data_IF_011696165551
#
_entry.id   IF_011696165551
#
_cell.length_a   1.000
_cell.length_b   1.000
_cell.length_c   1.000
_cell.angle_alpha   90.00
_cell.angle_beta   90.00
_cell.angle_gamma   90.00
#
_symmetry.space_group_name_H-M   'P 1'
#
loop_
_entity.id
_entity.type
_entity.pdbx_description
1 polymer ?
#
# COMPACT_ATOMS: atom_id res chain seq x y z
N UNK A 1 6.54 5.91 -9.94
CA UNK A 1 6.12 5.21 -10.44
C UNK A 1 5.44 5.57 -11.83
N UNK A 2 4.59 6.93 -12.28
CA UNK A 2 4.60 7.07 -13.65
C UNK A 2 5.60 7.35 -14.11
N UNK A 3 7.14 7.78 -13.18
CA UNK A 3 7.97 7.71 -14.26
C UNK A 3 8.54 6.59 -14.57
N UNK A 4 9.16 5.67 -13.77
CA UNK A 4 9.26 4.68 -14.45
C UNK A 4 8.67 3.93 -15.43
N UNK A 5 7.56 3.95 -15.41
CA UNK A 5 7.12 3.42 -16.67
C UNK A 5 7.14 3.93 -18.04
N UNK A 6 7.07 5.20 -17.83
CA UNK A 6 7.42 6.11 -19.28
C UNK A 6 8.73 6.11 -19.35
N UNK A 7 9.78 5.92 -18.66
CA UNK A 7 11.03 5.89 -18.85
C UNK A 7 11.50 4.72 -19.79
N UNK A 8 10.85 3.31 -19.00
CA UNK A 8 10.69 1.79 -19.67
C UNK A 8 10.28 1.61 -20.96
N UNK A 9 8.87 2.70 -21.28
CA UNK A 9 8.44 2.62 -22.33
C UNK A 9 9.68 3.05 -23.48
N UNK A 10 9.65 4.35 -23.29
CA UNK A 10 10.70 5.34 -23.72
C UNK A 10 11.95 4.45 -24.40
N UNK A 11 12.44 4.05 -23.36
CA UNK A 11 13.65 2.96 -23.54
C UNK A 11 13.31 2.22 -24.67
N UNK A 12 12.49 1.21 -24.01
CA UNK A 12 11.85 0.05 -25.55
C UNK A 12 11.31 0.73 -26.55
N UNK A 13 11.27 1.59 -27.01
CA UNK A 13 10.90 2.34 -28.05
C UNK A 13 12.20 2.66 -28.45
N UNK A 14 12.88 3.41 -28.29
CA UNK A 14 14.52 4.07 -28.45
C UNK A 14 14.93 3.14 -29.33
N UNK A 15 15.74 1.69 -28.21
CA UNK A 15 16.04 0.57 -28.61
C UNK A 15 15.64 -0.42 -29.50
N UNK A 16 14.09 -0.61 -29.52
CA UNK A 16 13.72 -0.77 -31.14
C UNK A 16 13.87 -0.01 -32.49
N UNK A 17 13.64 1.74 -31.94
CA UNK A 17 14.14 2.21 -33.32
C UNK A 17 15.62 2.32 -33.87
N UNK A 18 16.37 2.42 -32.20
CA UNK A 18 18.02 2.00 -32.77
C UNK A 18 18.01 0.97 -33.22
N UNK A 19 17.82 -0.26 -33.12
CA UNK A 19 17.99 -2.09 -33.63
C UNK A 19 17.81 -1.80 -35.53
N UNK A 20 16.30 -1.29 -35.32
CA UNK A 20 16.19 -1.34 -36.76
C UNK A 20 17.15 -0.26 -37.43
N UNK A 21 17.27 0.69 -36.92
CA UNK A 21 18.18 1.81 -38.02
C UNK A 21 19.59 1.29 -38.46
N UNK A 22 19.75 0.68 -37.12
CA UNK A 22 21.40 0.46 -37.65
C UNK A 22 21.50 -1.41 -38.01
N UNK A 23 20.02 -2.24 -38.48
CA UNK A 23 20.01 -2.69 -39.42
C UNK A 23 19.73 -2.48 -40.64
N UNK A 24 18.68 -1.32 -41.21
CA UNK A 24 18.84 -0.69 -42.64
C UNK A 24 19.91 -0.21 -42.80
N UNK A 25 20.61 0.63 -42.11
CA UNK A 25 22.11 1.18 -42.14
C UNK A 25 23.36 -0.18 -42.61
N UNK A 26 23.11 -1.38 -41.93
CA UNK A 26 24.22 -2.28 -42.61
C UNK A 26 23.49 -2.82 -43.68
N UNK A 27 22.60 -3.48 -43.82
CA UNK A 27 22.29 -3.85 -45.23
C UNK A 27 22.27 -2.97 -46.58
N UNK A 28 22.32 -1.64 -46.13
CA UNK A 28 22.61 -0.69 -47.61
C UNK A 28 23.99 -0.89 -47.68
N UNK A 29 24.85 -0.68 -46.43
CA UNK A 29 26.07 -0.43 -46.77
C UNK A 29 26.90 -1.57 -47.64
N UNK A 30 26.05 -2.81 -47.05
CA UNK A 30 26.60 -4.30 -47.73
C UNK A 30 25.98 -5.61 -46.91
N UNK A 31 24.87 -5.65 -48.24
CA UNK A 31 23.97 -6.90 -47.90
C UNK A 31 24.88 -8.16 -47.82
N UNK A 32 25.90 -8.63 -48.54
CA UNK A 32 26.33 -9.57 -47.98
C UNK A 32 27.19 -10.03 -46.46
N UNK A 33 27.94 -8.91 -45.97
CA UNK A 33 28.58 -8.32 -44.90
C UNK A 33 27.31 -8.93 -43.55
N UNK A 34 26.28 -7.97 -43.70
CA UNK A 34 25.44 -7.86 -42.44
C UNK A 34 24.56 -8.95 -42.79
N UNK A 35 24.55 -10.15 -43.66
CA UNK A 35 24.14 -11.71 -43.89
C UNK A 35 25.06 -12.47 -42.67
N UNK A 36 26.25 -12.40 -43.18
CA UNK A 36 27.14 -13.07 -42.15
C UNK A 36 27.42 -12.62 -40.85
N UNK A 37 27.75 -11.73 -40.96
CA UNK A 37 26.95 -10.89 -39.24
C UNK A 37 25.93 -11.40 -38.47
N UNK A 38 24.73 -11.15 -39.25
CA UNK A 38 23.56 -11.60 -38.58
C UNK A 38 23.58 -13.32 -38.15
N UNK A 39 24.12 -13.63 -39.45
CA UNK A 39 24.12 -15.50 -38.98
C UNK A 39 25.50 -15.42 -38.00
N UNK A 40 25.89 -14.54 -37.04
CA UNK A 40 26.82 -14.69 -36.14
C UNK A 40 26.19 -14.23 -34.99
N UNK A 41 25.10 -13.82 -35.02
CA UNK A 41 24.14 -13.34 -33.89
C UNK A 41 23.87 -14.33 -33.06
N UNK A 42 23.68 -14.87 -33.47
CA UNK A 42 22.78 -16.26 -32.61
C UNK A 42 24.11 -16.71 -31.63
N UNK A 43 25.08 -16.93 -32.19
CA UNK A 43 26.39 -17.34 -31.41
C UNK A 43 26.91 -15.76 -29.97
N UNK A 44 26.72 -15.36 -30.72
CA UNK A 44 26.67 -14.36 -29.57
C UNK A 44 25.38 -14.11 -28.69
N UNK A 45 24.72 -14.34 -28.98
CA UNK A 45 23.08 -14.66 -27.84
C UNK A 45 23.58 -15.80 -27.12
N UNK A 46 24.07 -16.54 -28.42
CA UNK A 46 24.53 -18.13 -27.18
C UNK A 46 26.23 -17.83 -25.97
N UNK A 47 26.97 -16.57 -26.74
CA UNK A 47 27.70 -16.08 -25.73
C UNK A 47 27.15 -15.69 -24.33
N UNK A 48 26.09 -14.40 -24.86
CA UNK A 48 25.69 -13.79 -24.01
C UNK A 48 25.14 -15.17 -22.41
N UNK A 49 24.19 -15.69 -22.92
CA UNK A 49 23.81 -16.59 -22.27
C UNK A 49 24.91 -17.26 -21.78
N UNK A 50 25.52 -18.02 -22.40
CA UNK A 50 26.61 -18.72 -21.93
C UNK A 50 27.68 -18.14 -20.75
N UNK A 51 27.93 -16.38 -21.16
CA UNK A 51 28.42 -16.26 -20.25
C UNK A 51 27.58 -15.29 -18.71
N UNK A 52 26.82 -15.34 -19.03
CA UNK A 52 25.47 -15.66 -17.67
C UNK A 52 26.18 -17.08 -17.05
N UNK A 53 26.12 -18.33 -17.37
CA UNK A 53 26.15 -19.36 -17.11
C UNK A 53 27.66 -19.00 -16.65
N UNK A 54 28.45 -18.87 -17.55
CA UNK A 54 30.04 -18.62 -17.02
C UNK A 54 30.67 -18.02 -15.88
N UNK A 55 29.85 -17.17 -15.93
CA UNK A 55 30.75 -16.08 -14.71
C UNK A 55 30.06 -16.81 -13.41
N UNK A 56 29.66 -18.26 -13.31
CA UNK A 56 30.18 -19.05 -12.21
C UNK A 56 30.85 -20.27 -12.43
N UNK A 57 32.12 -20.28 -13.65
CA UNK A 57 33.14 -20.80 -13.71
C UNK A 57 34.07 -20.27 -14.87
N UNK A 58 34.84 -19.65 -14.14
CA UNK A 58 36.85 -19.43 -14.79
C UNK A 58 36.65 -19.77 -16.33
N UNK A 59 37.39 -19.12 -17.19
CA UNK A 59 38.44 -18.22 -17.07
C UNK A 59 39.98 -19.67 -17.76
N UNK A 60 40.06 -19.41 -18.76
CA UNK A 60 41.44 -20.11 -19.37
C UNK A 60 41.48 -20.50 -20.74
N UNK A 61 40.85 -20.57 -21.23
CA UNK A 61 40.97 -20.86 -22.93
C UNK A 61 40.96 -19.66 -24.00
N UNK A 62 40.85 -18.17 -23.37
CA UNK A 62 40.68 -17.18 -24.46
C UNK A 62 41.70 -16.81 -25.13
N UNK A 63 42.59 -17.79 -25.62
CA UNK A 63 43.72 -17.14 -26.64
C UNK A 63 43.66 -18.16 -27.84
N UNK A 64 43.05 -19.31 -27.87
CA UNK A 64 42.81 -19.79 -29.30
C UNK A 64 41.95 -19.42 -30.11
N UNK A 65 40.85 -18.91 -29.57
CA UNK A 65 39.51 -18.36 -30.61
C UNK A 65 40.23 -17.45 -31.25
N UNK A 66 41.07 -16.27 -30.63
CA UNK A 66 41.78 -14.86 -31.58
C UNK A 66 42.04 -15.45 -32.76
N UNK A 67 43.09 -16.43 -33.39
CA UNK A 67 43.46 -16.67 -34.31
C UNK A 67 42.65 -17.38 -35.82
N UNK A 68 41.77 -17.45 -35.60
CA UNK A 68 40.73 -18.48 -36.08
C UNK A 68 40.00 -17.37 -36.99
N UNK A 69 39.82 -15.85 -35.64
CA UNK A 69 38.62 -15.18 -36.59
C UNK A 69 39.55 -14.34 -37.92
N UNK A 70 40.87 -14.43 -37.25
CA UNK A 70 41.61 -13.33 -38.31
C UNK A 70 41.96 -13.59 -39.73
N UNK A 71 41.40 -15.24 -40.32
CA UNK A 71 42.05 -15.57 -41.40
C UNK A 71 40.30 -15.55 -42.40
N UNK A 72 39.39 -15.70 -41.58
CA UNK A 72 38.57 -14.78 -41.86
C UNK A 72 37.75 -13.70 -42.89
N UNK A 73 38.77 -12.28 -41.99
CA UNK A 73 38.82 -11.14 -42.57
C UNK A 73 39.44 -11.21 -43.87
N UNK A 74 40.75 -11.88 -44.49
CA UNK A 74 41.33 -11.95 -45.71
C UNK A 74 41.07 -12.18 -47.33
N UNK A 75 39.67 -12.64 -46.68
CA UNK A 75 38.99 -13.45 -47.99
C UNK A 75 37.65 -12.42 -48.26
N UNK A 76 37.16 -11.46 -47.64
CA UNK A 76 36.77 -10.51 -47.79
C UNK A 76 37.20 -9.53 -48.21
N UNK A 77 36.76 -8.73 -49.83
CA UNK A 77 36.80 -7.81 -50.46
C UNK A 77 36.03 -6.42 -49.45
N UNK A 78 36.10 -6.18 -48.13
CA UNK A 78 35.65 -5.25 -47.36
C UNK A 78 37.26 -4.85 -46.68
N UNK A 79 36.80 -2.87 -47.05
CA UNK A 79 37.65 -2.20 -46.19
C UNK A 79 37.62 -2.21 -44.71
N UNK A 80 39.00 -1.46 -44.27
CA UNK A 80 38.90 -1.78 -42.59
C UNK A 80 37.73 -0.70 -42.38
N UNK A 81 37.22 -0.04 -42.95
CA UNK A 81 36.21 1.25 -42.90
C UNK A 81 35.27 0.38 -42.95
N UNK A 82 34.85 -0.60 -43.65
CA UNK A 82 33.38 -1.23 -43.54
C UNK A 82 33.23 -2.10 -42.27
N UNK A 83 34.40 -2.97 -42.65
CA UNK A 83 34.35 -3.88 -41.07
C UNK A 83 34.61 -2.89 -39.62
N UNK A 84 35.06 -2.41 -39.66
CA UNK A 84 34.96 -1.04 -38.32
C UNK A 84 33.62 -0.18 -37.78
N UNK A 85 32.54 -0.12 -39.41
CA UNK A 85 31.07 0.25 -39.02
C UNK A 85 30.35 -0.77 -39.02
N UNK A 86 30.25 -1.97 -39.79
CA UNK A 86 29.53 -2.90 -38.71
C UNK A 86 29.82 -3.62 -37.40
N UNK A 87 31.01 -3.87 -37.17
CA UNK A 87 31.55 -4.31 -35.73
C UNK A 87 30.87 -2.74 -34.62
N UNK A 88 31.02 -1.54 -35.06
CA UNK A 88 30.79 -0.59 -34.29
C UNK A 88 29.34 -0.63 -34.07
N UNK A 89 28.37 -0.90 -35.15
CA UNK A 89 26.74 -0.58 -35.21
C UNK A 89 26.51 -2.21 -34.11
N UNK A 90 27.34 -3.19 -34.24
CA UNK A 90 26.68 -4.43 -33.27
C UNK A 90 27.05 -4.27 -32.23
N UNK A 91 28.22 -3.48 -31.71
CA UNK A 91 28.48 -3.25 -30.27
C UNK A 91 27.29 -2.57 -29.77
N UNK A 92 27.12 -1.44 -30.39
CA UNK A 92 25.99 -0.34 -30.02
C UNK A 92 24.92 -1.19 -29.68
N UNK A 93 24.59 -1.69 -30.56
CA UNK A 93 23.00 -2.73 -30.53
C UNK A 93 23.32 -3.58 -29.52
N UNK A 94 24.43 -4.20 -29.23
CA UNK A 94 24.26 -5.48 -27.94
C UNK A 94 24.78 -4.36 -26.72
N UNK A 95 25.11 -2.99 -26.42
CA UNK A 95 24.86 -2.08 -25.40
C UNK A 95 23.54 -1.67 -25.05
N UNK A 96 22.61 -1.43 -26.08
CA UNK A 96 21.51 -1.17 -25.98
C UNK A 96 20.31 -2.66 -25.42
N UNK A 97 20.65 -3.12 -26.34
CA UNK A 97 20.09 -4.57 -25.03
C UNK A 97 20.30 -5.05 -23.93
N UNK A 98 21.38 -4.84 -23.73
CA UNK A 98 22.35 -4.92 -22.31
C UNK A 98 20.93 -4.19 -20.99
N UNK A 99 21.33 -2.87 -21.36
CA UNK A 99 20.21 -1.95 -20.73
C UNK A 99 18.89 -2.17 -20.39
N UNK A 100 18.73 -2.51 -21.86
CA UNK A 100 17.09 -2.67 -21.95
C UNK A 100 16.96 -4.66 -20.84
N UNK A 101 17.91 -5.03 -20.91
CA UNK A 101 17.76 -6.44 -19.87
C UNK A 101 18.06 -6.19 -18.25
N UNK A 102 18.60 -4.93 -17.70
CA UNK A 102 18.86 -4.68 -16.36
C UNK A 102 17.41 -3.81 -15.95
N UNK A 103 16.50 -3.50 -16.39
CA UNK A 103 15.16 -3.10 -16.01
C UNK A 103 14.53 -4.14 -16.02
N UNK A 104 14.26 -5.06 -16.59
CA UNK A 104 13.36 -6.26 -16.97
C UNK A 104 12.87 -6.32 -15.27
N UNK A 105 13.64 -6.41 -13.83
CA UNK A 105 13.25 -6.71 -13.05
C UNK A 105 12.63 -5.64 -12.53
N UNK A 106 12.86 -4.99 -12.14
CA UNK A 106 12.34 -3.62 -11.79
C UNK A 106 10.97 -3.00 -12.35
N UNK A 107 10.80 -3.17 -14.02
CA UNK A 107 9.61 -3.20 -14.41
C UNK A 107 8.25 -4.17 -13.66
N UNK A 108 8.86 -5.69 -13.39
CA UNK A 108 8.28 -6.51 -12.78
C UNK A 108 7.38 -6.21 -11.27
N UNK A 109 8.46 -5.74 -10.62
CA UNK A 109 8.53 -4.95 -9.09
C UNK A 109 7.44 -4.12 -9.22
N UNK A 110 7.76 -2.86 -10.08
CA UNK A 110 6.55 -1.80 -10.43
C UNK A 110 5.14 -2.62 -10.50
N UNK A 111 4.67 -3.42 -11.27
CA UNK A 111 3.92 -3.95 -11.51
C UNK A 111 3.27 -4.83 -10.45
N UNK A 112 4.00 -5.54 -9.50
CA UNK A 112 3.47 -6.44 -7.95
C UNK A 112 3.20 -5.14 -7.06
N UNK A 113 3.99 -3.99 -6.98
CA UNK A 113 3.01 -3.15 -6.17
C UNK A 113 2.15 -2.22 -6.55
N UNK A 114 1.85 -2.20 -7.87
CA UNK A 114 0.94 -1.41 -8.51
C UNK A 114 -0.39 -2.79 -8.38
N UNK A 115 0.05 -3.90 -8.50
CA UNK A 115 -1.23 -4.46 -8.21
C UNK A 115 -1.84 -4.78 -6.51
N UNK A 116 -1.00 -4.70 -5.54
CA UNK A 116 -1.17 -4.63 -4.24
C UNK A 116 -1.68 -3.09 -4.05
N UNK A 117 -1.23 -2.04 -4.53
CA UNK A 117 -2.10 -1.11 -4.05
C UNK A 117 -3.53 -0.81 -4.53
N UNK A 118 -3.71 -1.55 -6.02
CA UNK A 118 -5.22 -1.60 -6.67
C UNK A 118 -6.04 -2.29 -6.01
N UNK A 119 -5.49 -2.96 -5.59
CA UNK A 119 -6.37 -4.38 -4.61
C UNK A 119 -6.82 -3.91 -3.20
N UNK A 120 -5.80 -3.22 -2.56
CA UNK A 120 -6.39 -2.32 -1.70
C UNK A 120 -7.37 -1.01 -1.74
N UNK A 121 -7.18 -0.41 -2.93
CA UNK A 121 -8.08 0.65 -3.05
C UNK A 121 -9.22 0.26 -3.88
N UNK A 122 -9.51 -1.16 -4.55
CA UNK A 122 -10.80 -1.37 -5.18
C UNK A 122 -11.57 -2.94 -3.90
N UNK A 123 -11.06 -2.75 -2.57
CA UNK A 123 -11.82 -3.42 -1.52
C UNK A 123 -12.79 -3.02 -0.95
N UNK A 124 -13.95 -3.37 -1.11
CA UNK A 124 -15.26 -2.70 -0.85
C UNK A 124 -15.08 -3.16 0.71
N UNK A 125 -15.30 -2.67 2.03
CA UNK A 125 -15.55 -3.18 3.07
C UNK A 125 -16.94 -3.54 3.33
N UNK A 126 -16.85 -4.41 4.41
CA UNK A 126 -18.36 -4.85 4.58
C UNK A 126 -19.31 -4.04 5.36
N UNK A 127 -18.35 -3.27 6.42
CA UNK A 127 -18.54 -1.59 7.22
C UNK A 127 -18.23 -0.50 6.64
N UNK A 128 -18.94 0.20 5.80
CA UNK A 128 -18.41 1.15 4.87
C UNK A 128 -18.94 2.17 5.82
N UNK A 129 -17.78 2.80 6.36
CA UNK A 129 -17.83 4.11 7.10
C UNK A 129 -18.64 5.54 6.39
N UNK A 130 -17.89 5.19 5.03
CA UNK A 130 -17.78 6.63 3.96
C UNK A 130 -19.50 6.71 3.38
N UNK A 131 -19.79 5.80 3.41
CA UNK A 131 -21.25 5.35 3.08
C UNK A 131 -22.29 6.12 3.42
N UNK A 132 -22.92 6.74 3.01
CA UNK A 132 -24.24 7.76 3.15
C UNK A 132 -25.72 6.89 3.43
N UNK A 133 -25.44 5.57 2.85
CA UNK A 133 -26.77 4.40 2.96
C UNK A 133 -26.83 4.32 5.06
N UNK A 134 -28.41 3.81 4.92
CA UNK A 134 -28.98 3.50 6.40
C UNK A 134 -29.75 4.50 6.84
N UNK A 135 -30.87 4.31 7.90
CA UNK A 135 -31.69 4.95 8.60
C UNK A 135 -30.73 6.16 9.32
N UNK A 136 -31.26 7.42 9.51
CA UNK A 136 -31.20 8.11 10.69
C UNK A 136 -32.15 8.20 11.53
N UNK A 137 -32.13 8.34 12.81
CA UNK A 137 -33.46 8.62 13.71
C UNK A 137 -33.09 9.41 14.18
N UNK A 138 -34.44 10.61 14.66
CA UNK A 138 -34.57 11.98 14.83
C UNK A 138 -34.51 12.50 16.00
N UNK A 139 -34.52 11.47 16.71
CA UNK A 139 -33.88 11.46 18.27
C UNK A 139 -33.97 10.08 18.62
N UNK A 140 -32.66 10.21 19.63
CA UNK A 140 -31.76 8.85 20.48
C UNK A 140 -32.54 9.13 22.15
N UNK A 141 -32.78 8.20 22.70
CA UNK A 141 -33.25 8.00 23.41
C UNK A 141 -31.78 6.86 24.25
N UNK A 142 -31.38 6.32 24.33
CA UNK A 142 -30.07 5.69 24.28
C UNK A 142 -30.58 4.27 25.18
N UNK A 143 -31.71 3.53 24.03
CA UNK A 143 -31.90 2.58 24.82
C UNK A 143 -31.57 1.35 24.26
N UNK A 144 -30.71 0.06 24.55
CA UNK A 144 -29.68 -0.43 23.66
C UNK A 144 -29.76 -2.19 24.01
N UNK A 145 -30.32 -2.77 23.77
CA UNK A 145 -30.25 -4.32 23.51
C UNK A 145 -29.57 -5.18 23.00
N UNK A 146 -28.83 -6.94 23.35
CA UNK A 146 -28.35 -6.88 22.62
C UNK A 146 -28.77 -8.04 22.78
N UNK A 147 -29.27 -8.71 21.23
CA UNK A 147 -30.19 -10.38 21.84
C UNK A 147 -29.49 -11.66 20.84
N UNK A 148 -29.62 -12.66 21.70
CA UNK A 148 -28.81 -13.57 21.17
C UNK A 148 -27.37 -13.92 20.55
N UNK A 149 -26.23 -13.01 21.08
CA UNK A 149 -25.31 -12.97 20.23
C UNK A 149 -24.09 -13.74 20.05
N UNK A 150 -24.00 -14.04 19.13
CA UNK A 150 -22.66 -15.01 18.73
C UNK A 150 -21.62 -14.24 17.76
N UNK A 151 -20.28 -14.37 18.68
CA UNK A 151 -19.33 -13.82 17.79
C UNK A 151 -17.68 -14.30 18.25
N UNK A 152 -17.00 -14.23 16.97
CA UNK A 152 -15.54 -14.50 17.22
C UNK A 152 -14.93 -13.61 16.26
N UNK A 153 -13.79 -13.20 16.44
CA UNK A 153 -13.01 -12.27 15.44
C UNK A 153 -12.59 -13.18 14.79
N UNK A 154 -12.35 -12.11 13.29
CA UNK A 154 -12.24 -12.73 12.16
C UNK A 154 -10.57 -13.79 12.34
N UNK A 155 -9.41 -12.97 12.90
CA UNK A 155 -8.42 -13.16 13.19
C UNK A 155 -8.04 -14.47 13.81
N UNK A 156 -9.02 -15.08 14.61
CA UNK A 156 -9.04 -16.18 15.34
C UNK A 156 -10.04 -16.93 15.21
N UNK A 157 -10.60 -17.28 14.11
CA UNK A 157 -12.10 -18.24 14.62
C UNK A 157 -12.10 -19.06 14.99
N UNK A 158 -11.36 -20.00 15.49
CA UNK A 158 -11.30 -21.02 16.27
C UNK A 158 -11.71 -20.79 18.15
N UNK A 159 -11.73 -19.24 17.87
CA UNK A 159 -12.09 -18.80 19.66
C UNK A 159 -13.67 -18.05 19.41
N UNK A 160 -14.71 -18.99 20.00
CA UNK A 160 -15.88 -17.92 20.67
C UNK A 160 -15.69 -17.05 21.37
N UNK A 161 -15.81 -15.80 21.53
CA UNK A 161 -15.85 -15.11 22.48
C UNK A 161 -17.35 -14.98 22.84
N UNK A 162 -18.48 -14.53 22.34
CA UNK A 162 -20.00 -14.74 22.72
C UNK A 162 -20.51 -16.16 22.44
N UNK A 163 -21.29 -16.35 23.35
CA UNK A 163 -22.45 -18.01 22.63
C UNK A 163 -23.59 -17.53 23.66
N UNK A 164 -24.58 -16.36 22.41
CA UNK A 164 -25.81 -16.73 22.72
C UNK A 164 -26.07 -15.68 24.05
N UNK A 165 -24.86 -14.30 24.06
CA UNK A 165 -25.30 -13.24 25.00
C UNK A 165 -26.38 -12.66 24.63
N UNK A 166 -27.16 -12.12 25.69
CA UNK A 166 -28.12 -11.63 26.04
C UNK A 166 -27.68 -10.37 26.89
N UNK A 167 -27.98 -8.69 26.63
CA UNK A 167 -27.55 -7.58 27.35
C UNK A 167 -28.91 -6.38 26.77
N UNK A 168 -29.11 -6.12 28.06
CA UNK A 168 -30.25 -4.94 27.99
C UNK A 168 -29.77 -3.88 28.78
N UNK A 169 -29.69 -2.78 28.20
CA UNK A 169 -28.50 -1.31 28.75
C UNK A 169 -29.48 -0.16 28.80
N UNK A 170 -30.89 -0.21 29.78
CA UNK A 170 -32.16 0.87 29.48
C UNK A 170 -31.57 2.37 29.67
N UNK A 171 -32.09 3.24 28.68
CA UNK A 171 -31.83 4.40 28.42
C UNK A 171 -31.62 5.00 30.13
N UNK A 172 -30.54 5.95 29.76
CA UNK A 172 -30.13 6.87 31.15
C UNK A 172 -29.64 6.04 32.63
N UNK A 173 -28.94 4.92 32.40
CA UNK A 173 -28.73 4.00 33.17
C UNK A 173 -27.12 4.37 32.63
N UNK A 174 -26.60 3.51 34.05
CA UNK A 174 -25.07 3.33 34.48
C UNK A 174 -24.54 1.73 34.00
N UNK A 175 -24.28 1.19 33.55
CA UNK A 175 -24.57 -0.10 33.51
C UNK A 175 -22.94 -0.77 33.50
N UNK A 176 -22.43 -1.71 34.20
CA UNK A 176 -20.89 -1.74 34.64
C UNK A 176 -20.73 -2.92 33.84
N UNK A 177 -19.84 -3.68 33.32
CA UNK A 177 -19.60 -5.24 32.73
C UNK A 177 -18.53 -5.37 33.38
N UNK A 178 -18.33 -6.49 34.28
CA UNK A 178 -17.31 -7.22 35.31
C UNK A 178 -17.06 -8.34 34.52
N UNK A 179 -15.94 -9.07 34.96
CA UNK A 179 -15.55 -10.67 34.59
C UNK A 179 -14.28 -10.74 34.28
N UNK A 180 -13.48 -11.68 34.44
CA UNK A 180 -12.46 -11.96 34.20
C UNK A 180 -11.63 -11.66 32.87
N UNK A 181 -10.56 -11.58 32.71
CA UNK A 181 -9.82 -10.98 31.14
C UNK A 181 -10.05 -11.76 30.39
N UNK A 182 -10.10 -11.21 29.15
CA UNK A 182 -10.84 -12.14 27.72
C UNK A 182 -12.22 -12.78 28.13
N UNK A 183 -13.00 -12.30 29.03
CA UNK A 183 -14.73 -12.41 28.94
C UNK A 183 -14.99 -12.04 27.88
N UNK A 184 -14.85 -11.01 27.17
CA UNK A 184 -15.49 -10.00 26.17
C UNK A 184 -16.04 -9.14 26.53
N UNK A 185 -15.58 -8.34 27.53
CA UNK A 185 -15.91 -7.10 28.15
C UNK A 185 -15.33 -5.72 26.91
N UNK A 186 -14.72 -5.62 26.19
CA UNK A 186 -14.36 -4.57 25.15
C UNK A 186 -14.48 -5.38 23.76
N UNK A 187 -15.13 -6.53 23.80
CA UNK A 187 -16.02 -6.70 22.92
C UNK A 187 -17.40 -6.38 22.69
N UNK A 188 -17.74 -6.13 23.96
CA UNK A 188 -18.98 -5.69 23.67
C UNK A 188 -19.12 -4.30 23.49
N UNK A 189 -18.15 -3.69 23.40
CA UNK A 189 -18.25 -2.22 22.97
C UNK A 189 -17.91 -2.24 21.38
N UNK A 190 -16.79 -3.42 21.23
CA UNK A 190 -16.81 -3.22 19.71
C UNK A 190 -17.89 -3.31 18.58
N UNK A 191 -19.06 -4.65 19.26
CA UNK A 191 -20.18 -4.35 18.58
C UNK A 191 -21.42 -3.55 18.67
N UNK A 192 -21.13 -2.24 19.91
CA UNK A 192 -21.87 -1.34 19.63
C UNK A 192 -21.38 -0.04 18.97
N UNK A 193 -20.09 -0.08 18.76
CA UNK A 193 -19.33 0.84 17.91
C UNK A 193 -19.29 0.69 16.31
N UNK A 194 -19.58 -0.67 16.57
CA UNK A 194 -20.46 -1.57 14.84
C UNK A 194 -18.55 -1.05 14.69
N UNK A 195 -17.81 -1.62 14.97
CA UNK A 195 -16.80 -2.05 14.62
C UNK A 195 -16.17 -3.75 13.71
N UNK A 196 -17.24 -4.65 14.22
CA UNK A 196 -17.26 -5.72 13.58
C UNK A 196 -19.22 -5.77 13.89
N UNK A 197 -19.75 -7.23 12.72
CA UNK A 197 -20.74 -7.37 13.27
C UNK A 197 -21.02 -8.59 13.95
N UNK A 198 -21.79 -9.09 14.55
CA UNK A 198 -22.48 -10.66 15.29
C UNK A 198 -22.27 -11.59 14.33
N UNK A 199 -22.13 -12.71 14.35
CA UNK A 199 -22.16 -13.87 13.59
C UNK A 199 -23.79 -14.67 13.64
N UNK A 200 -24.37 -14.16 14.59
CA UNK A 200 -25.70 -14.22 14.71
C UNK A 200 -26.61 -13.29 15.70
N UNK A 201 -27.64 -13.26 15.96
CA UNK A 201 -27.88 -12.28 17.02
C UNK A 201 -28.21 -11.08 15.95
N UNK A 202 -28.62 -9.86 16.92
CA UNK A 202 -28.50 -8.43 16.58
C UNK A 202 -28.66 -7.94 17.60
N UNK A 203 -28.62 -6.22 17.53
CA UNK A 203 -28.45 -5.17 18.40
C UNK A 203 -29.30 -4.09 17.56
N UNK A 204 -29.74 -3.39 18.81
CA UNK A 204 -30.79 -2.23 18.68
C UNK A 204 -30.41 -1.51 19.67
N UNK A 205 -30.52 -0.32 19.15
CA UNK A 205 -30.66 1.19 19.51
C UNK A 205 -32.12 1.91 19.21
N UNK A 206 -32.86 1.95 20.42
CA UNK A 206 -33.81 2.64 20.60
C UNK A 206 -35.04 1.39 19.10
N UNK A 207 -34.65 0.23 19.57
CA UNK A 207 -35.59 -0.68 19.22
C UNK A 207 -35.06 -1.16 17.36
N UNK A 208 -34.24 -0.13 16.80
CA UNK A 208 -33.92 0.05 15.71
C UNK A 208 -32.70 -1.07 15.46
N UNK A 209 -32.27 -1.66 14.41
CA UNK A 209 -31.19 -2.66 14.83
C UNK A 209 -30.00 -1.57 13.97
N UNK A 210 -29.29 -1.96 14.73
CA UNK A 210 -27.23 -0.71 14.22
C UNK A 210 -27.43 -0.90 13.22
N UNK A 211 -27.13 -2.37 12.40
CA UNK A 211 -26.99 -2.69 11.11
C UNK A 211 -27.81 -1.87 9.99
N UNK A 212 -29.08 -1.24 10.30
CA UNK A 212 -30.03 -0.46 9.48
C UNK A 212 -29.42 0.86 9.88
N UNK A 213 -28.79 1.12 10.34
CA UNK A 213 -28.43 2.81 11.05
C UNK A 213 -27.12 3.12 10.03
N UNK A 214 -27.21 4.61 9.59
CA UNK A 214 -25.83 4.79 8.82
C UNK A 214 -24.71 4.68 10.10
N UNK A 215 -23.73 4.41 9.92
CA UNK A 215 -22.66 4.15 10.53
C UNK A 215 -21.50 5.42 10.90
N UNK A 216 -22.06 6.41 10.50
CA UNK A 216 -21.34 7.51 10.85
C UNK A 216 -22.00 8.29 11.66
N UNK A 217 -23.08 8.53 11.02
CA UNK A 217 -24.70 8.69 12.62
C UNK A 217 -24.29 7.84 13.87
N UNK A 218 -24.34 6.59 13.63
CA UNK A 218 -24.24 5.93 15.06
C UNK A 218 -23.33 6.47 15.98
N UNK A 219 -22.40 6.30 15.32
CA UNK A 219 -20.82 6.94 16.12
C UNK A 219 -20.72 8.31 16.11
N UNK A 220 -21.65 9.20 15.80
CA UNK A 220 -21.40 10.38 16.36
C UNK A 220 -22.67 10.27 17.62
N UNK A 221 -23.32 9.76 17.81
CA UNK A 221 -24.41 9.58 18.96
C UNK A 221 -23.43 9.08 20.60
N UNK A 222 -22.26 8.16 19.78
CA UNK A 222 -21.21 7.84 21.06
C UNK A 222 -20.14 8.45 21.57
N UNK A 223 -19.73 8.16 22.79
CA UNK A 223 -18.20 8.85 23.19
C UNK A 223 -17.76 7.85 23.34
N UNK A 224 -16.48 7.49 22.65
CA UNK A 224 -15.29 6.06 23.09
C UNK A 224 -14.24 6.68 23.81
N UNK A 225 -14.17 6.03 25.42
CA UNK A 225 -12.83 6.47 26.22
C UNK A 225 -12.27 4.97 26.18
N UNK A 226 -10.86 5.13 25.25
CA UNK A 226 -9.77 4.00 25.42
C UNK A 226 -8.70 4.29 26.25
N UNK A 227 -8.55 2.75 27.00
CA UNK A 227 -8.05 2.42 28.34
C UNK A 227 -6.94 3.14 28.12
N UNK A 228 -5.88 3.15 27.14
CA UNK A 228 -5.05 4.21 26.66
C UNK A 228 -5.24 5.49 26.01
N UNK A 229 -5.42 6.23 26.17
CA UNK A 229 -5.74 7.32 25.36
C UNK A 229 -4.72 8.02 24.56
N UNK A 230 -5.22 7.91 23.33
CA UNK A 230 -4.37 8.35 22.19
C UNK A 230 -4.25 9.98 21.43
N UNK A 231 -3.57 10.54 21.56
CA UNK A 231 -3.43 11.97 21.12
C UNK A 231 -2.52 12.01 19.78
N UNK A 232 -3.28 12.94 19.00
CA UNK A 232 -2.25 13.46 17.70
C UNK A 232 -1.47 14.67 17.69
N UNK A 233 -0.41 14.20 17.14
CA UNK A 233 0.48 16.03 17.30
C UNK A 233 0.59 17.11 16.70
N UNK A 234 -0.38 17.19 17.88
CA UNK A 234 -0.96 18.23 17.04
C UNK A 234 -1.37 19.16 18.35
N UNK A 235 -2.05 20.70 18.73
CA UNK A 235 -2.02 21.04 19.78
C UNK A 235 -3.24 20.82 20.93
N UNK A 236 -3.16 20.62 21.90
CA UNK A 236 -4.33 20.55 23.14
C UNK A 236 -6.16 20.70 22.44
N UNK A 237 -5.46 22.14 22.02
CA UNK A 237 -6.86 22.88 21.22
C UNK A 237 -7.47 21.43 20.17
N UNK A 238 -6.27 21.74 19.25
CA UNK A 238 -6.97 20.78 18.14
C UNK A 238 -7.11 19.01 17.96
N UNK A 239 -6.93 18.53 19.24
CA UNK A 239 -6.94 17.35 20.27
C UNK A 239 -8.45 17.27 20.69
N UNK A 240 -9.04 18.34 21.15
CA UNK A 240 -10.06 18.29 21.54
C UNK A 240 -11.02 18.77 20.90
N UNK A 241 -11.17 19.38 19.90
CA UNK A 241 -11.98 20.07 18.36
C UNK A 241 -11.60 19.16 17.43
N UNK A 242 -11.16 18.26 17.53
CA UNK A 242 -11.53 16.52 16.84
C UNK A 242 -12.62 16.31 16.55
N UNK A 243 -13.28 15.71 18.22
CA UNK A 243 -14.37 15.71 18.62
C UNK A 243 -15.28 15.90 17.80
N UNK A 244 -15.55 17.13 17.52
CA UNK A 244 -16.80 17.78 17.26
C UNK A 244 -16.46 18.47 16.10
N UNK A 245 -17.13 18.44 15.03
CA UNK A 245 -16.81 19.19 14.02
C UNK A 245 -17.36 20.68 13.86
N UNK A 246 -16.22 21.67 13.94
CA UNK A 246 -16.62 23.19 14.53
C UNK A 246 -16.50 23.46 15.07
N UNK A 247 -16.30 22.66 16.69
CA UNK A 247 -16.41 23.63 17.99
C UNK A 247 -15.59 24.45 17.86
N UNK A 248 -16.54 25.38 18.84
CA UNK A 248 -16.06 26.74 19.48
C UNK A 248 -15.22 26.61 20.37
N UNK A 249 -14.86 27.84 21.01
CA UNK A 249 -13.91 27.59 22.05
C UNK A 249 -14.55 27.83 23.26
N UNK A 250 -15.52 28.35 23.50
CA UNK A 250 -16.82 28.36 24.54
C UNK A 250 -16.95 26.59 25.12
N UNK A 251 -17.19 26.10 24.16
CA UNK A 251 -17.33 24.55 24.12
C UNK A 251 -16.13 23.21 24.79
N UNK A 252 -15.23 24.07 23.94
CA UNK A 252 -13.89 23.41 23.86
C UNK A 252 -13.53 23.76 25.67
N UNK A 253 -13.82 24.95 26.50
CA UNK A 253 -13.50 25.61 27.70
C UNK A 253 -14.41 24.78 28.69
N UNK A 254 -15.76 24.40 28.22
CA UNK A 254 -16.51 23.90 29.04
C UNK A 254 -16.09 22.17 29.11
N UNK A 255 -15.87 21.48 27.86
CA UNK A 255 -15.89 20.53 27.60
C UNK A 255 -14.99 19.99 28.58
N UNK A 256 -13.28 20.64 28.64
CA UNK A 256 -12.03 20.23 29.54
C UNK A 256 -12.53 21.20 31.00
N UNK A 257 -13.86 21.69 31.68
CA UNK A 257 -13.99 22.18 32.88
C UNK A 257 -14.40 20.78 33.20
N UNK A 258 -15.39 20.45 32.68
CA UNK A 258 -16.16 19.19 32.93
C UNK A 258 -14.96 17.80 33.07
N UNK A 259 -14.20 17.63 32.65
CA UNK A 259 -12.91 16.81 32.37
C UNK A 259 -12.16 17.15 33.39
N UNK A 260 -12.31 17.81 34.35
CA UNK A 260 -11.45 18.87 35.07
C UNK A 260 -9.88 18.90 34.90
N UNK A 261 -9.42 19.20 33.47
CA UNK A 261 -8.29 19.35 32.60
C UNK A 261 -8.07 20.94 32.26
N UNK A 262 -9.22 21.64 32.91
CA UNK A 262 -9.01 23.43 32.18
C UNK A 262 -7.46 24.07 33.05
N UNK A 263 -8.06 23.89 34.47
CA UNK A 263 -6.85 24.17 35.28
C UNK A 263 -5.49 23.99 35.00
N UNK A 264 -5.38 22.70 34.24
CA UNK A 264 -4.17 21.95 34.20
C UNK A 264 -3.45 22.37 32.98
N UNK A 265 -4.27 22.85 32.03
CA UNK A 265 -4.01 23.48 30.65
C UNK A 265 -3.69 24.63 30.66
N UNK A 266 -4.82 25.56 31.56
CA UNK A 266 -4.31 26.47 31.67
C UNK A 266 -3.01 27.27 32.19
N UNK A 267 -2.62 26.45 33.23
CA UNK A 267 -1.32 26.54 33.85
C UNK A 267 0.06 26.06 32.70
N UNK A 268 -0.53 26.08 31.89
CA UNK A 268 1.20 25.72 30.96
C UNK A 268 1.60 26.85 30.13
N UNK A 269 2.21 26.72 29.72
CA UNK A 269 2.97 28.33 29.01
C UNK A 269 2.48 29.03 28.24
N UNK A 270 1.64 28.18 26.92
CA UNK A 270 1.04 27.99 25.80
C UNK A 270 -0.08 27.40 26.04
N UNK A 271 -1.13 27.23 27.61
CA UNK A 271 -2.06 27.05 27.16
C UNK A 271 -3.36 25.90 26.40
N UNK A 272 -3.63 26.28 25.94
CA UNK A 272 -4.22 25.30 24.65
C UNK A 272 -3.83 25.14 23.16
N UNK A 273 -2.87 26.06 23.09
CA UNK A 273 -2.03 25.93 22.23
C UNK A 273 -0.22 25.07 22.10
N UNK A 274 -0.52 24.51 23.93
CA UNK A 274 0.99 23.30 23.90
C UNK A 274 0.53 22.27 23.04
N UNK A 275 1.79 22.01 22.36
CA UNK A 275 1.67 21.18 21.65
C UNK A 275 2.17 19.91 22.31
N UNK A 276 1.40 18.64 21.68
CA UNK A 276 1.12 16.84 22.21
C UNK A 276 2.56 16.57 22.40
N UNK A 277 2.75 16.92 20.95
CA UNK A 277 3.98 15.88 20.60
C UNK A 277 3.46 14.52 20.64
N UNK A 278 4.33 13.43 19.52
CA UNK A 278 3.66 11.95 19.32
C UNK A 278 3.25 11.33 20.69
N UNK A 279 1.84 11.06 20.66
CA UNK A 279 1.10 9.95 21.54
C UNK A 279 1.33 10.84 22.55
N UNK A 280 1.44 11.93 23.11
CA UNK A 280 1.12 12.74 23.97
C UNK A 280 2.13 12.53 25.18
N UNK A 281 3.48 12.12 24.58
CA UNK A 281 4.79 12.12 25.55
C UNK A 281 5.34 13.29 26.06
N UNK A 282 4.88 14.90 25.93
CA UNK A 282 4.86 15.86 26.16
C UNK A 282 3.83 16.25 27.56
N UNK A 283 2.98 15.20 28.06
CA UNK A 283 1.68 15.94 28.98
C UNK A 283 1.42 14.59 29.91
N UNK A 284 2.36 14.76 31.14
CA UNK A 284 2.42 13.78 32.07
C UNK A 284 1.70 14.73 33.69
#
# INVERSE_FOLDING_TARGET
MKSLVGDYLALIAQTIATVLASLIIAFIANWILAFIVLLLLPLVVIQVYLQMKFLKGFSLDAKEMYEEASQVANDAKATFAEVFKVFFALTMASMGLSQTSAMGPDANKAKDAAASIFEILDRKPKIDSNSEEGTILSSVTGDINLHHISFRYHMRPDVQIFRDLCLSIPSGKTVALVGESGCGKSTVISLLERFYDPESGFITLDGVEIQKLKVSWLRQQMGLVGQEPILFNETIRANIAYGIQEATEEEIIIATKAANAHNFISGLPQGYDTSVGERGVQLS
#
